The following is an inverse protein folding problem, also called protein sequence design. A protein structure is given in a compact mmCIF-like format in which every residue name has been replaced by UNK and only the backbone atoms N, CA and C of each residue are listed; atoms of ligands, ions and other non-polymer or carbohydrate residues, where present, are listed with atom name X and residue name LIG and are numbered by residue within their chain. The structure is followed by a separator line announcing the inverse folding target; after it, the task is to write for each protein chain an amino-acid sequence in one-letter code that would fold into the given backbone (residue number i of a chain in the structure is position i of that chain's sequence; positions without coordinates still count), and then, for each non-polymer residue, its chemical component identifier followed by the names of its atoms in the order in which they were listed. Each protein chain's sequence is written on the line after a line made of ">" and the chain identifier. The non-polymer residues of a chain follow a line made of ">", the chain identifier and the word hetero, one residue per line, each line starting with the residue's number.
data_IF_082264001435
#
_entry.id   IF_082264001435
#
_cell.length_a   1.000
_cell.length_b   1.000
_cell.length_c   1.000
_cell.angle_alpha   90.00
_cell.angle_beta   90.00
_cell.angle_gamma   90.00
#
_symmetry.space_group_name_H-M   'P 1'
#
loop_
_entity.id
_entity.type
_entity.pdbx_description
1 polymer ?
#
# COMPACT_ATOMS: atom_id res chain seq x y z
N UNK A 1 -34.21 -41.27 -13.27
CA UNK A 1 -33.69 -41.99 -14.49
C UNK A 1 -36.00 -42.32 -15.04
N UNK A 2 -35.55 -41.46 -15.91
CA UNK A 2 -37.52 -41.99 -15.80
C UNK A 2 -37.68 -40.99 -17.10
N UNK A 3 -37.61 -42.05 -18.29
CA UNK A 3 -37.71 -41.80 -19.38
C UNK A 3 -39.33 -41.05 -19.96
N UNK A 4 -39.28 -40.30 -21.09
CA UNK A 4 -40.42 -39.77 -21.30
C UNK A 4 -40.64 -40.34 -22.96
N UNK A 5 -41.63 -40.95 -23.42
CA UNK A 5 -41.52 -41.90 -24.50
C UNK A 5 -42.58 -40.64 -25.47
N UNK A 6 -41.94 -39.91 -26.48
CA UNK A 6 -42.31 -39.29 -28.06
C UNK A 6 -43.63 -40.01 -28.90
N UNK A 7 -44.47 -39.25 -28.51
CA UNK A 7 -45.23 -39.94 -29.55
C UNK A 7 -45.04 -39.62 -31.39
N UNK A 8 -44.86 -40.75 -32.06
CA UNK A 8 -44.85 -41.09 -33.63
C UNK A 8 -45.99 -40.46 -33.94
N UNK A 9 -46.14 -39.04 -34.97
CA UNK A 9 -47.00 -38.57 -35.65
C UNK A 9 -47.43 -39.20 -37.18
N UNK A 10 -47.91 -40.37 -37.05
CA UNK A 10 -48.38 -41.06 -38.32
C UNK A 10 -49.60 -39.71 -38.69
N UNK A 11 -49.15 -38.85 -39.75
CA UNK A 11 -49.86 -38.31 -40.97
C UNK A 11 -49.84 -38.59 -42.32
N UNK A 12 -50.63 -39.65 -42.89
CA UNK A 12 -50.94 -40.22 -44.02
C UNK A 12 -52.24 -39.48 -44.69
N UNK A 13 -52.33 -38.45 -44.85
CA UNK A 13 -53.07 -37.57 -45.53
C UNK A 13 -52.84 -37.33 -47.29
N UNK A 14 -53.89 -37.57 -48.70
CA UNK A 14 -53.21 -37.38 -49.60
C UNK A 14 -52.88 -36.08 -50.46
N UNK A 15 -52.30 -35.28 -49.83
CA UNK A 15 -52.68 -33.91 -50.35
C UNK A 15 -50.55 -33.40 -50.06
N UNK A 16 -50.00 -33.42 -51.12
CA UNK A 16 -48.92 -33.20 -51.29
C UNK A 16 -48.37 -31.61 -51.28
N UNK A 17 -49.06 -31.01 -50.48
CA UNK A 17 -48.36 -29.72 -50.00
C UNK A 17 -47.75 -29.39 -48.55
N UNK A 18 -46.44 -29.55 -48.07
CA UNK A 18 -45.37 -29.45 -47.03
C UNK A 18 -46.10 -28.46 -46.52
N UNK A 19 -46.61 -28.54 -44.71
CA UNK A 19 -47.08 -27.53 -44.24
C UNK A 19 -45.49 -26.54 -43.95
N UNK A 20 -45.48 -25.54 -44.41
CA UNK A 20 -44.48 -24.11 -44.38
C UNK A 20 -44.88 -23.70 -42.95
N UNK A 21 -43.64 -24.07 -42.23
CA UNK A 21 -43.61 -23.27 -40.58
C UNK A 21 -44.00 -21.80 -40.91
N UNK A 22 -44.97 -21.53 -40.39
CA UNK A 22 -45.13 -19.92 -40.27
C UNK A 22 -44.10 -19.48 -39.13
N UNK A 23 -43.32 -18.74 -39.67
CA UNK A 23 -42.31 -17.67 -38.82
C UNK A 23 -43.00 -16.72 -37.96
N UNK A 24 -43.29 -16.97 -36.58
CA UNK A 24 -43.82 -15.81 -36.29
C UNK A 24 -42.90 -14.68 -35.79
N UNK A 25 -42.86 -13.73 -36.86
CA UNK A 25 -42.42 -12.50 -37.08
C UNK A 25 -43.12 -11.83 -35.00
N UNK A 26 -41.74 -12.42 -34.18
CA UNK A 26 -42.23 -11.60 -33.35
C UNK A 26 -41.99 -9.97 -33.49
N UNK A 27 -43.13 -9.27 -32.85
CA UNK A 27 -43.50 -7.85 -32.67
C UNK A 27 -42.58 -7.16 -32.80
N UNK A 28 -42.20 -5.73 -33.17
CA UNK A 28 -41.47 -4.69 -33.09
C UNK A 28 -41.38 -4.25 -31.41
N UNK A 29 -40.73 -4.74 -30.33
CA UNK A 29 -40.24 -4.71 -29.29
C UNK A 29 -38.80 -4.81 -29.00
N UNK A 30 -38.08 -4.13 -30.19
CA UNK A 30 -36.65 -4.00 -30.54
C UNK A 30 -36.08 -2.95 -30.29
N UNK A 31 -37.27 -1.88 -30.26
CA UNK A 31 -37.52 -0.64 -30.55
C UNK A 31 -37.40 0.04 -28.90
N UNK A 32 -37.32 -0.84 -27.96
CA UNK A 32 -37.76 -0.92 -25.96
C UNK A 32 -36.22 -1.29 -25.95
N UNK A 33 -35.43 -2.52 -26.75
CA UNK A 33 -34.16 -2.77 -26.29
C UNK A 33 -33.15 -1.79 -27.23
N UNK A 34 -33.61 -1.56 -28.14
CA UNK A 34 -32.83 -0.35 -28.33
C UNK A 34 -32.13 0.42 -27.33
N UNK A 35 -33.02 1.34 -26.85
CA UNK A 35 -33.19 2.43 -25.64
C UNK A 35 -32.37 2.00 -24.64
N UNK A 36 -32.27 0.42 -24.57
CA UNK A 36 -31.93 -0.25 -22.88
C UNK A 36 -30.60 -0.38 -23.25
N UNK A 37 -29.74 -0.25 -24.70
CA UNK A 37 -28.51 -0.80 -24.71
C UNK A 37 -27.09 0.24 -24.33
N UNK A 38 -27.30 1.66 -24.55
CA UNK A 38 -26.09 2.28 -24.22
C UNK A 38 -25.87 2.92 -22.50
N UNK A 39 -27.61 3.33 -22.13
CA UNK A 39 -27.05 2.62 -20.38
C UNK A 39 -26.63 1.32 -20.06
N UNK A 40 -26.70 0.59 -20.44
CA UNK A 40 -26.31 -0.69 -20.03
C UNK A 40 -24.90 -0.74 -20.52
N UNK A 41 -24.44 -0.32 -21.75
CA UNK A 41 -23.20 -0.80 -22.22
C UNK A 41 -22.46 0.54 -21.52
N UNK A 42 -22.41 1.59 -20.84
CA UNK A 42 -22.19 3.01 -19.93
C UNK A 42 -21.94 2.29 -18.73
N UNK A 43 -23.05 1.45 -17.96
CA UNK A 43 -22.87 1.26 -17.16
C UNK A 43 -22.02 -0.33 -17.04
N UNK A 44 -21.86 -1.47 -18.00
CA UNK A 44 -20.84 -2.29 -17.37
C UNK A 44 -19.30 -1.56 -17.91
N UNK A 45 -19.07 -0.92 -18.99
CA UNK A 45 -17.96 -0.01 -19.00
C UNK A 45 -17.68 0.45 -17.99
N UNK A 46 -18.64 1.30 -17.03
CA UNK A 46 -17.61 2.04 -15.54
C UNK A 46 -17.78 0.83 -15.01
N UNK A 47 -18.55 -0.10 -14.54
CA UNK A 47 -18.23 -1.49 -13.67
C UNK A 47 -17.01 -2.31 -14.17
N UNK A 48 -16.23 -2.18 -15.77
CA UNK A 48 -14.96 -2.75 -15.64
C UNK A 48 -14.18 -1.59 -15.55
N UNK A 49 -14.07 -0.37 -15.61
CA UNK A 49 -13.33 0.36 -14.87
C UNK A 49 -12.79 0.33 -13.52
N UNK A 50 -14.15 0.54 -12.68
CA UNK A 50 -13.93 0.43 -11.13
C UNK A 50 -13.48 -0.96 -10.84
N UNK A 51 -14.01 -2.29 -11.51
CA UNK A 51 -12.73 -3.49 -11.69
C UNK A 51 -11.25 -3.13 -11.63
N UNK A 52 -11.43 -2.64 -12.83
CA UNK A 52 -9.84 -2.53 -13.28
C UNK A 52 -8.77 -1.71 -12.13
N UNK A 53 -9.73 -0.73 -11.91
CA UNK A 53 -9.40 0.44 -10.72
C UNK A 53 -8.87 0.18 -9.30
N UNK A 54 -10.07 -1.32 -8.74
CA UNK A 54 -9.94 -1.88 -7.75
C UNK A 54 -8.70 -2.78 -7.93
N UNK A 55 -8.48 -3.35 -8.98
CA UNK A 55 -7.66 -4.56 -9.33
C UNK A 55 -5.90 -3.96 -9.25
N UNK A 56 -5.63 -2.73 -9.46
CA UNK A 56 -4.85 -1.71 -9.60
C UNK A 56 -4.53 -1.82 -8.22
N UNK A 57 -5.34 -1.28 -7.42
CA UNK A 57 -5.25 -0.50 -5.89
C UNK A 57 -4.45 -2.03 -5.22
N UNK A 58 -5.30 -3.07 -5.31
CA UNK A 58 -5.06 -4.64 -4.98
C UNK A 58 -3.86 -4.72 -4.65
N UNK A 59 -3.32 -4.81 -6.52
CA UNK A 59 -2.16 -4.92 -6.34
C UNK A 59 -1.18 -4.12 -5.88
N UNK A 60 -1.28 -2.82 -6.23
CA UNK A 60 -0.34 -1.63 -5.18
C UNK A 60 0.07 -2.19 -4.20
N UNK A 61 -1.52 -2.29 -3.10
CA UNK A 61 -1.42 -2.05 -1.80
C UNK A 61 -0.83 -3.53 -1.66
N UNK A 62 -0.55 -4.80 -2.70
CA UNK A 62 -0.22 -6.48 -2.31
C UNK A 62 1.43 -6.55 -1.97
N UNK A 63 2.44 -5.57 -2.65
CA UNK A 63 3.36 -4.68 -3.54
C UNK A 63 4.14 -3.93 -2.35
N UNK A 64 3.16 -3.14 -1.73
CA UNK A 64 4.05 -2.40 -0.79
C UNK A 64 3.44 -2.85 0.46
N UNK A 65 2.66 -3.75 0.85
CA UNK A 65 2.43 -4.70 2.23
C UNK A 65 3.96 -5.51 1.86
N UNK A 66 3.95 -6.54 0.97
CA UNK A 66 5.07 -7.42 0.51
C UNK A 66 6.80 -6.34 0.91
N UNK A 67 6.76 -5.19 0.43
CA UNK A 67 7.41 -4.61 0.51
C UNK A 67 8.38 -4.08 2.10
N UNK A 68 7.17 -4.04 2.87
CA UNK A 68 7.07 -3.43 3.96
C UNK A 68 7.41 -5.13 5.05
N UNK A 69 6.83 -6.09 4.69
CA UNK A 69 6.78 -7.18 5.24
C UNK A 69 8.94 -7.46 5.29
N UNK A 70 9.35 -7.24 3.82
CA UNK A 70 10.06 -7.79 3.77
C UNK A 70 11.23 -6.76 4.62
N UNK A 71 11.22 -5.57 4.94
CA UNK A 71 11.38 -4.55 5.37
C UNK A 71 11.62 -4.72 6.97
N UNK A 72 10.48 -5.38 7.48
CA UNK A 72 10.17 -5.23 8.95
C UNK A 72 11.01 -7.23 9.19
N UNK A 73 10.56 -7.52 8.50
CA UNK A 73 11.78 -9.09 8.43
C UNK A 73 13.21 -8.44 8.67
N UNK A 74 14.21 -7.23 8.12
CA UNK A 74 15.07 -7.28 8.01
C UNK A 74 15.43 -6.35 9.42
N UNK A 75 14.41 -5.27 10.32
CA UNK A 75 14.51 -4.91 11.13
C UNK A 75 14.70 -4.97 12.58
N UNK A 76 14.29 -6.83 12.35
CA UNK A 76 14.21 -8.20 13.61
C UNK A 76 15.47 -7.81 13.63
N UNK A 77 16.09 -8.24 13.26
CA UNK A 77 17.96 -8.85 12.68
C UNK A 77 18.74 -7.37 13.22
N UNK A 78 18.22 -5.96 12.68
CA UNK A 78 18.60 -4.86 13.25
C UNK A 78 18.72 -4.40 14.80
N UNK A 79 17.70 -4.81 15.44
CA UNK A 79 16.77 -4.77 16.78
C UNK A 79 17.82 -5.73 17.60
N UNK A 80 17.69 -6.82 16.98
CA UNK A 80 18.59 -7.68 17.89
C UNK A 80 19.66 -7.71 18.09
N UNK A 81 20.62 -7.44 17.24
CA UNK A 81 22.01 -6.50 16.97
C UNK A 81 22.07 -5.44 17.72
N UNK A 82 21.48 -4.96 17.88
CA UNK A 82 21.93 -3.51 18.87
C UNK A 82 21.67 -4.19 19.87
N UNK A 83 20.55 -4.94 20.37
CA UNK A 83 20.26 -5.12 21.78
C UNK A 83 21.93 -5.74 22.17
N UNK A 84 21.86 -7.29 21.32
CA UNK A 84 22.93 -8.07 21.74
C UNK A 84 24.86 -7.01 21.90
N UNK A 85 24.24 -6.28 20.91
CA UNK A 85 25.97 -5.15 20.87
C UNK A 85 26.40 -4.74 21.45
N UNK A 86 24.67 -3.49 22.23
CA UNK A 86 24.73 -2.89 23.20
C UNK A 86 25.39 -4.01 24.71
N UNK A 87 24.19 -4.68 24.23
CA UNK A 87 24.46 -6.08 26.27
C UNK A 87 26.02 -6.28 26.14
N UNK A 88 26.62 -6.80 25.08
CA UNK A 88 27.94 -7.30 24.64
C UNK A 88 29.17 -6.46 24.85
N UNK A 89 28.70 -5.16 24.33
CA UNK A 89 29.85 -3.86 24.85
C UNK A 89 29.84 -3.55 25.84
N UNK A 90 29.13 -3.55 27.11
CA UNK A 90 29.31 -3.51 28.37
C UNK A 90 30.19 -4.73 29.17
N UNK A 91 30.05 -5.83 28.58
CA UNK A 91 30.76 -7.00 28.85
C UNK A 91 32.76 -7.05 27.98
N UNK A 92 32.13 -6.44 26.96
CA UNK A 92 33.64 -6.01 26.52
C UNK A 92 34.78 -5.05 26.73
N UNK A 93 33.91 -4.02 27.46
CA UNK A 93 34.87 -2.91 28.19
C UNK A 93 35.14 -3.52 29.14
N UNK A 94 34.61 -4.24 30.33
CA UNK A 94 34.84 -4.44 31.31
C UNK A 94 35.68 -5.45 31.22
N UNK A 95 36.01 -6.66 29.88
CA UNK A 95 36.86 -7.79 29.68
C UNK A 95 38.36 -6.80 29.68
N UNK A 96 38.26 -5.78 28.88
CA UNK A 96 39.31 -4.90 28.47
C UNK A 96 40.13 -4.08 29.61
N UNK A 97 39.53 -4.00 30.91
CA UNK A 97 39.53 -3.39 32.03
C UNK A 97 39.94 -4.96 33.00
N UNK A 98 39.68 -5.65 32.90
CA UNK A 98 40.16 -7.28 33.70
C UNK A 98 41.67 -7.07 32.63
N UNK A 99 41.70 -7.33 31.92
CA UNK A 99 42.97 -7.70 30.66
C UNK A 99 44.03 -6.80 30.80
N UNK A 100 43.70 -5.63 30.75
CA UNK A 100 44.83 -4.52 31.15
C UNK A 100 45.50 -4.58 32.67
N UNK A 101 44.35 -5.07 34.18
CA UNK A 101 45.27 -5.23 35.12
C UNK A 101 45.64 -6.15 34.84
N UNK A 102 46.08 -7.14 34.33
CA UNK A 102 46.95 -7.73 34.37
C UNK A 102 48.71 -7.57 34.05
N UNK A 103 48.75 -6.58 33.76
CA UNK A 103 49.80 -5.66 33.44
C UNK A 103 49.87 -4.03 34.04
N UNK A 104 48.72 -4.03 34.36
CA UNK A 104 48.89 -1.80 35.00
C UNK A 104 48.05 -2.27 36.90
N UNK A 105 48.47 -1.34 37.45
CA UNK A 105 47.26 -1.23 38.49
C UNK A 105 45.71 -1.30 38.28
N UNK A 106 45.13 -2.32 38.92
CA UNK A 106 43.77 -2.64 38.32
C UNK A 106 43.14 -1.10 37.92
N UNK A 107 43.13 0.31 39.21
CA UNK A 107 42.31 1.20 39.20
C UNK A 107 42.58 2.29 37.90
N UNK A 108 44.15 2.35 37.55
CA UNK A 108 44.70 2.45 36.30
C UNK A 108 44.07 1.91 34.77
N UNK A 109 43.98 0.84 35.22
CA UNK A 109 43.42 -0.10 33.73
C UNK A 109 42.01 0.16 33.19
N UNK A 110 41.43 0.49 34.63
CA UNK A 110 40.06 1.19 34.42
C UNK A 110 39.64 2.39 34.26
N UNK A 111 40.59 3.43 34.30
CA UNK A 111 40.69 4.69 33.92
C UNK A 111 41.01 5.22 32.39
N UNK A 112 41.86 3.77 32.04
CA UNK A 112 42.31 4.02 30.81
C UNK A 112 40.98 3.76 29.75
N UNK A 113 40.38 2.43 30.18
CA UNK A 113 39.27 1.77 29.53
C UNK A 113 37.95 2.93 29.35
N UNK A 114 37.64 3.62 30.58
CA UNK A 114 37.08 4.65 30.88
C UNK A 114 37.45 6.08 29.88
N UNK A 115 38.33 6.33 29.66
CA UNK A 115 38.79 7.47 28.40
C UNK A 115 38.36 6.70 26.91
N UNK A 116 38.66 5.40 27.13
CA UNK A 116 38.12 4.80 25.70
C UNK A 116 36.38 4.90 25.58
N UNK A 117 36.19 4.36 26.46
CA UNK A 117 34.54 4.53 26.34
C UNK A 117 33.90 6.25 25.74
N UNK A 118 34.55 7.16 26.76
CA UNK A 118 34.52 8.47 26.26
C UNK A 118 34.52 8.69 24.92
N UNK A 119 35.72 8.34 24.04
CA UNK A 119 36.18 8.21 23.06
C UNK A 119 35.36 7.72 22.06
N UNK A 120 35.04 6.60 22.15
CA UNK A 120 34.24 6.21 21.59
C UNK A 120 32.44 6.08 21.52
N UNK A 121 32.17 6.70 22.39
CA UNK A 121 30.89 7.59 22.49
C UNK A 121 31.11 8.74 21.53
N UNK A 122 32.43 9.89 22.22
CA UNK A 122 32.17 11.16 21.07
C UNK A 122 32.03 10.55 19.77
N UNK A 123 32.74 9.58 19.23
CA UNK A 123 33.06 9.27 17.94
C UNK A 123 31.78 8.86 17.44
N UNK A 124 31.13 8.22 18.06
CA UNK A 124 29.84 7.38 17.55
C UNK A 124 28.93 8.82 17.44
N UNK A 125 28.60 9.44 18.53
CA UNK A 125 27.55 10.73 18.99
C UNK A 125 28.30 11.64 17.66
N UNK A 126 29.04 11.95 17.36
CA UNK A 126 29.59 12.57 16.35
C UNK A 126 29.13 12.27 15.07
N UNK A 127 29.83 10.81 14.58
CA UNK A 127 28.93 10.55 13.54
C UNK A 127 27.37 10.24 13.00
N UNK A 128 27.01 10.06 14.33
CA UNK A 128 25.29 9.52 14.12
C UNK A 128 24.58 11.39 13.65
N UNK A 129 25.51 12.65 14.71
CA UNK A 129 24.86 14.02 14.54
C UNK A 129 25.05 14.02 13.03
N UNK A 130 26.42 13.72 12.30
CA UNK A 130 26.30 14.19 10.96
C UNK A 130 25.92 13.49 10.14
N UNK A 131 25.18 12.29 10.37
CA UNK A 131 24.10 11.83 9.47
C UNK A 131 22.99 12.63 9.70
N UNK A 132 22.26 12.79 10.81
CA UNK A 132 21.37 13.25 10.85
C UNK A 132 21.00 14.62 10.20
N UNK A 133 21.81 15.69 10.71
CA UNK A 133 22.04 16.80 10.18
C UNK A 133 22.27 16.71 8.14
N UNK A 134 22.54 15.60 7.73
CA UNK A 134 22.60 15.45 6.37
C UNK A 134 20.82 15.22 5.45
N UNK A 135 20.36 14.78 7.05
CA UNK A 135 18.86 14.52 6.31
C UNK A 135 18.36 15.62 6.33
N UNK A 136 17.92 16.28 5.04
CA UNK A 136 17.43 17.42 4.66
C UNK A 136 15.95 16.97 4.81
N UNK A 137 14.86 18.18 5.44
CA UNK A 137 13.85 18.00 5.39
C UNK A 137 13.00 18.38 4.41
N UNK A 138 11.61 17.34 3.61
CA UNK A 138 11.35 17.34 2.33
C UNK A 138 10.74 18.16 2.13
N UNK A 139 11.03 19.66 1.78
CA UNK A 139 11.19 21.10 1.25
C UNK A 139 9.71 21.05 0.40
N UNK A 140 9.64 20.32 -0.41
CA UNK A 140 8.66 20.23 -1.72
C UNK A 140 7.47 19.94 -1.09
N UNK A 141 7.81 18.63 -0.20
CA UNK A 141 6.26 18.36 0.21
C UNK A 141 5.84 19.17 1.46
N UNK A 142 6.54 19.89 2.30
CA UNK A 142 5.86 21.06 2.95
C UNK A 142 5.59 21.83 2.57
N UNK A 143 6.04 22.55 1.70
CA UNK A 143 5.49 23.85 0.20
C UNK A 143 4.18 23.24 0.13
N UNK A 144 4.02 22.33 -0.68
CA UNK A 144 2.26 21.69 -1.43
C UNK A 144 1.56 21.58 -0.35
N UNK A 145 1.88 21.02 1.23
CA UNK A 145 1.09 21.34 2.05
C UNK A 145 0.61 22.34 2.66
N UNK A 146 1.53 24.01 2.83
CA UNK A 146 1.61 25.20 2.66
C UNK A 146 0.42 26.01 2.07
N UNK A 147 0.74 25.43 0.87
CA UNK A 147 0.15 26.20 -0.66
C UNK A 147 -1.16 25.52 -0.21
N UNK A 148 -1.49 24.04 -0.10
CA UNK A 148 -3.04 23.60 -0.16
C UNK A 148 -3.68 24.14 1.37
N UNK A 149 -2.92 24.15 2.47
CA UNK A 149 -3.50 24.87 3.27
C UNK A 149 -3.82 26.11 3.49
N UNK A 150 -3.39 27.13 2.92
CA UNK A 150 -3.73 28.49 2.30
C UNK A 150 -4.80 28.36 1.47
N UNK A 151 -4.63 27.45 0.42
CA UNK A 151 -6.15 27.32 -0.29
C UNK A 151 -7.57 27.02 0.38
N UNK A 152 -6.99 26.30 1.12
CA UNK A 152 -8.64 26.28 2.12
C UNK A 152 -8.79 27.51 3.18
N UNK A 153 -7.81 28.16 3.38
CA UNK A 153 -8.42 29.20 4.43
C UNK A 153 -9.64 29.99 3.67
N UNK A 154 -10.44 29.94 4.56
CA UNK A 154 -11.73 30.86 4.28
C UNK A 154 -11.49 32.42 4.22
N UNK A 155 -11.73 32.96 3.52
CA UNK A 155 -11.46 34.78 2.67
C UNK A 155 -12.55 35.08 3.76
N UNK A 156 -12.44 35.77 5.12
CA UNK A 156 -13.33 36.36 5.87
C UNK A 156 -13.73 37.56 4.79
N UNK A 157 -15.03 37.41 4.57
CA UNK A 157 -15.55 38.33 3.25
C UNK A 157 -15.79 39.65 4.44
N UNK A 158 -15.17 40.70 4.61
CA UNK A 158 -15.69 42.02 4.99
C UNK A 158 -16.18 42.15 4.27
N UNK A 159 -17.33 42.28 4.12
CA UNK A 159 -18.77 43.12 4.03
C UNK A 159 -18.40 44.81 4.57
N UNK A 160 -18.78 45.02 3.35
CA UNK A 160 -18.79 46.90 4.07
C UNK A 160 -20.40 47.20 4.53
N UNK A 161 -20.60 47.08 6.08
CA UNK A 161 -21.32 47.50 6.72
C UNK A 161 -21.04 49.75 6.54
N UNK A 162 -21.55 49.98 5.71
CA UNK A 162 -22.34 51.14 6.09
C UNK A 162 -23.27 51.56 4.74
N UNK A 163 -24.39 51.87 4.71
CA UNK A 163 -25.19 53.06 4.43
C UNK A 163 -25.72 53.57 5.25
N UNK A 164 -25.69 54.75 5.47
CA UNK A 164 -26.64 56.18 5.59
C UNK A 164 -25.94 57.48 5.68
#
# INVERSE_FOLDING_TARGET
>A
MTGVSSPKHERTGPDGVGAVPYLPLSSDDDVVASEQSLGKLVGDATQHVSTLIRAEVELAKSEVVAEAKKGLKGAIFFLVALVVGLYSSFFFFFFLGELLSEWLMRWAAFAIVFGLMLATTAVAGFLGYRKVKKIKAPERTINSFKDTAAAFKPRHDDAPADRD
#
